data_IF_147698521180
#
_entry.id   IF_147698521180
#
_cell.length_a   1.000
_cell.length_b   1.000
_cell.length_c   1.000
_cell.angle_alpha   90.00
_cell.angle_beta   90.00
_cell.angle_gamma   90.00
#
_symmetry.space_group_name_H-M   'P 1'
#
loop_
_entity.id
_entity.type
_entity.pdbx_description
1 polymer ?
#
# COMPACT_ATOMS: atom_id res chain seq x y z
N UNK A 1 -11.25 -4.21 -3.73
CA UNK A 1 -11.66 -2.96 -3.92
C UNK A 1 -11.40 -1.94 -2.43
N UNK A 2 -11.49 -2.76 -1.50
CA UNK A 2 -11.14 -2.29 0.00
C UNK A 2 -9.69 -1.43 0.01
N UNK A 3 -8.74 -2.34 0.11
CA UNK A 3 -7.46 -1.48 -0.28
C UNK A 3 -7.31 -0.16 -1.26
N UNK A 4 -7.57 -0.51 -2.45
CA UNK A 4 -7.21 0.31 -3.42
C UNK A 4 -8.19 1.83 -2.50
N UNK A 5 -9.79 1.38 -2.30
CA UNK A 5 -10.18 2.93 -1.66
C UNK A 5 -10.04 3.43 -0.56
N UNK A 6 -8.84 2.49 0.24
CA UNK A 6 -7.82 3.15 1.62
C UNK A 6 -7.17 3.60 0.97
N UNK A 7 -6.00 3.24 -0.07
CA UNK A 7 -5.14 3.78 -0.62
C UNK A 7 -5.37 4.76 -1.61
N UNK A 8 -6.37 5.68 -2.28
CA UNK A 8 -6.81 6.49 -2.75
C UNK A 8 -7.18 7.27 -1.67
N UNK A 9 -7.67 7.37 -0.47
CA UNK A 9 -7.35 8.23 0.56
C UNK A 9 -6.38 8.64 1.30
N UNK A 10 -5.23 7.80 0.49
CA UNK A 10 -3.64 7.89 1.20
C UNK A 10 -3.50 7.14 2.47
N UNK A 11 -4.16 6.36 2.58
CA UNK A 11 -4.57 5.34 4.39
C UNK A 11 -3.77 4.42 3.39
N UNK A 12 -2.15 3.96 4.11
CA UNK A 12 -1.86 2.34 4.20
C UNK A 12 -2.64 1.50 5.37
N UNK A 13 -2.28 0.13 5.53
CA UNK A 13 -3.23 -0.02 6.11
C UNK A 13 -2.27 -1.15 7.31
N UNK A 14 -0.94 -1.11 6.76
CA UNK A 14 0.63 -1.83 7.31
C UNK A 14 0.43 -3.07 7.66
N UNK A 15 -0.82 -3.67 8.56
CA UNK A 15 -1.70 -4.07 9.04
C UNK A 15 -2.44 -5.45 8.14
N UNK A 16 -2.32 -6.04 6.98
CA UNK A 16 -3.25 -6.75 6.68
C UNK A 16 -2.49 -7.72 6.50
N UNK A 17 -3.77 -9.01 7.34
CA UNK A 17 -3.73 -10.34 7.41
C UNK A 17 -4.51 -11.04 7.08
N UNK A 18 -5.22 -12.58 7.72
CA UNK A 18 -6.69 -12.72 7.81
C UNK A 18 -7.52 -12.78 8.88
N UNK A 19 -6.43 -12.37 10.09
CA UNK A 19 -7.27 -12.04 11.22
C UNK A 19 -8.21 -10.68 11.12
N UNK A 20 -7.56 -9.99 10.11
CA UNK A 20 -7.68 -7.96 9.91
C UNK A 20 -8.87 -8.39 9.25
N UNK A 21 -9.37 -9.59 8.30
CA UNK A 21 -10.44 -9.62 7.32
C UNK A 21 -11.54 -10.28 7.80
N UNK A 22 -12.74 -9.90 8.17
CA UNK A 22 -14.01 -10.11 8.58
C UNK A 22 -14.68 -10.65 7.39
N UNK A 23 -15.61 -11.58 7.41
CA UNK A 23 -16.85 -11.45 6.45
C UNK A 23 -17.86 -11.79 6.95
N UNK A 24 -18.61 -10.37 6.23
CA UNK A 24 -20.09 -10.00 6.82
C UNK A 24 -21.02 -11.16 6.49
N UNK A 25 -22.61 -10.92 7.02
CA UNK A 25 -23.43 -11.98 6.56
C UNK A 25 -23.46 -12.28 5.61
N UNK A 26 -23.58 -11.46 4.16
CA UNK A 26 -23.67 -11.62 2.89
C UNK A 26 -22.30 -11.52 1.64
N UNK A 27 -21.42 -12.61 2.93
CA UNK A 27 -20.16 -12.86 2.42
C UNK A 27 -19.44 -11.91 1.47
N UNK A 28 -18.97 -11.06 1.69
CA UNK A 28 -18.41 -9.75 1.81
C UNK A 28 -17.02 -9.70 2.76
N UNK A 29 -15.99 -9.30 2.38
CA UNK A 29 -14.46 -9.33 2.83
C UNK A 29 -14.41 -7.49 3.52
N UNK A 30 -14.62 -7.53 4.40
CA UNK A 30 -14.20 -6.25 5.33
C UNK A 30 -13.21 -6.07 6.07
N UNK A 31 -12.42 -5.12 5.73
CA UNK A 31 -10.96 -4.56 6.28
C UNK A 31 -11.29 -4.16 7.56
N UNK A 32 -10.32 -4.54 8.73
CA UNK A 32 -10.41 -4.27 10.33
C UNK A 32 -9.75 -3.92 10.54
N UNK A 33 -9.27 -3.42 11.65
CA UNK A 33 -8.07 -3.00 12.87
C UNK A 33 -6.86 -1.81 12.40
N UNK A 34 -7.51 -0.29 12.15
CA UNK A 34 -6.55 0.54 11.40
C UNK A 34 -5.42 1.03 12.58
N UNK A 35 -5.17 0.30 14.27
CA UNK A 35 -4.64 0.43 14.82
C UNK A 35 -2.80 0.59 14.23
N UNK A 36 -2.52 -0.17 13.33
CA UNK A 36 -1.38 0.37 12.67
C UNK A 36 -0.97 1.01 11.65
N UNK A 37 -2.39 1.38 11.02
CA UNK A 37 -2.76 2.18 9.84
C UNK A 37 -1.99 3.69 9.82
N UNK A 38 -1.67 4.16 8.53
CA UNK A 38 -0.74 5.42 8.74
C UNK A 38 -1.25 6.27 7.09
N UNK A 39 -1.49 7.61 7.64
CA UNK A 39 -1.63 8.66 6.50
C UNK A 39 -0.69 9.05 5.83
N UNK A 40 -0.61 8.83 4.30
CA UNK A 40 0.57 9.76 3.27
C UNK A 40 0.40 10.91 3.17
N UNK A 41 1.42 11.51 3.46
CA UNK A 41 1.51 13.20 3.38
C UNK A 41 1.01 13.34 2.04
N UNK A 42 0.04 14.60 1.81
CA UNK A 42 0.06 14.97 0.26
C UNK A 42 1.32 15.16 -0.10
N UNK A 43 1.36 14.51 -1.67
CA UNK A 43 2.45 16.01 -1.95
C UNK A 43 2.03 16.62 -3.03
N UNK A 44 2.83 17.49 -3.80
CA UNK A 44 2.14 18.16 -4.85
C UNK A 44 2.46 17.76 -6.18
N UNK A 45 1.52 17.48 -7.02
CA UNK A 45 1.71 17.26 -8.51
C UNK A 45 2.68 17.58 -8.78
N UNK A 46 4.20 16.93 -8.82
CA UNK A 46 5.29 17.08 -9.65
C UNK A 46 5.06 16.89 -10.95
N UNK A 47 5.05 17.58 -11.79
CA UNK A 47 5.07 17.42 -13.06
C UNK A 47 6.19 16.75 -13.65
N UNK A 48 6.21 15.58 -13.39
CA UNK A 48 7.32 14.85 -13.31
C UNK A 48 7.04 13.46 -13.79
N UNK A 49 6.97 13.32 -15.13
CA UNK A 49 6.97 12.17 -16.02
C UNK A 49 7.27 10.81 -15.14
N UNK A 50 6.09 10.39 -14.17
CA UNK A 50 6.00 8.78 -14.01
C UNK A 50 5.58 8.00 -15.42
N UNK A 51 5.36 8.57 -16.17
CA UNK A 51 5.13 7.61 -17.69
C UNK A 51 6.39 7.53 -18.54
N UNK A 52 7.86 7.95 -17.81
CA UNK A 52 8.68 7.60 -18.58
C UNK A 52 10.20 6.74 -18.59
N UNK A 53 9.44 5.70 -17.29
CA UNK A 53 10.48 4.81 -16.72
C UNK A 53 9.70 3.53 -16.58
N UNK A 54 8.72 3.33 -16.87
CA UNK A 54 8.03 1.79 -17.25
C UNK A 54 7.39 1.69 -18.65
N UNK A 55 8.36 1.62 -19.88
CA UNK A 55 7.94 0.99 -20.77
C UNK A 55 8.22 -0.33 -21.51
N UNK A 56 8.25 -0.75 -20.59
CA UNK A 56 8.49 -2.66 -20.54
C UNK A 56 7.27 -2.93 -19.35
N UNK A 57 6.42 -2.17 -18.76
CA UNK A 57 5.40 -3.68 -17.64
C UNK A 57 3.99 -3.62 -18.70
N UNK A 58 3.59 -4.65 -18.92
CA UNK A 58 2.44 -4.85 -19.16
C UNK A 58 1.21 -3.93 -19.08
N UNK A 59 1.07 -3.18 -20.11
CA UNK A 59 -0.22 -2.25 -20.28
C UNK A 59 -1.56 -3.02 -20.13
N UNK A 60 -1.78 -3.15 -18.48
CA UNK A 60 -3.04 -3.28 -18.08
C UNK A 60 -4.12 -2.17 -18.02
N UNK A 61 -3.97 -1.22 -18.66
CA UNK A 61 -4.61 0.29 -19.42
C UNK A 61 -5.08 -0.03 -20.46
N UNK A 62 -4.84 -0.89 -21.07
CA UNK A 62 -5.85 -1.09 -22.51
C UNK A 62 -6.44 -1.28 -22.57
N UNK A 63 -7.79 -1.59 -21.52
CA UNK A 63 -9.14 -1.89 -20.87
C UNK A 63 -9.75 -0.62 -21.41
N UNK A 64 -10.35 -0.18 -22.79
CA UNK A 64 -10.65 1.14 -23.48
C UNK A 64 -12.17 1.01 -22.51
N UNK A 65 -12.56 0.78 -21.64
CA UNK A 65 -13.54 1.43 -20.65
C UNK A 65 -13.35 2.48 -19.76
N UNK A 66 -11.80 3.16 -19.96
CA UNK A 66 -11.64 3.76 -18.80
C UNK A 66 -10.82 5.21 -19.59
N UNK A 67 -11.22 5.83 -20.81
CA UNK A 67 -10.79 7.00 -21.17
C UNK A 67 -11.90 7.71 -21.05
N UNK A 68 -13.18 8.04 -20.61
CA UNK A 68 -14.61 8.76 -20.22
C UNK A 68 -14.37 9.07 -18.63
N UNK A 69 -13.17 9.16 -18.06
CA UNK A 69 -12.82 9.43 -16.50
C UNK A 69 -12.60 10.62 -16.31
N UNK A 70 -13.62 11.43 -15.70
CA UNK A 70 -12.92 13.08 -15.43
C UNK A 70 -11.44 13.21 -14.90
N UNK A 71 -10.92 14.15 -15.27
CA UNK A 71 -9.17 14.63 -14.71
C UNK A 71 -9.60 14.17 -12.79
N UNK A 72 -9.37 13.03 -12.29
CA UNK A 72 -9.73 13.33 -10.94
C UNK A 72 -8.34 13.93 -10.82
N UNK A 73 -8.35 14.87 -10.03
CA UNK A 73 -7.65 15.75 -9.49
C UNK A 73 -7.12 14.30 -8.07
N UNK A 74 -6.97 13.18 -8.46
CA UNK A 74 -6.67 12.19 -7.63
C UNK A 74 -5.38 13.26 -6.71
N UNK A 75 -4.99 13.41 -5.17
CA UNK A 75 -4.46 13.69 -4.47
C UNK A 75 -2.98 13.09 -4.61
N UNK A 76 -1.51 13.45 -4.73
CA UNK A 76 -0.58 12.40 -5.15
C UNK A 76 -0.59 12.22 -3.57
N UNK A 77 0.36 11.14 -3.27
CA UNK A 77 0.26 11.10 -1.95
C UNK A 77 1.88 10.38 -1.94
N UNK A 78 2.67 11.21 -0.84
CA UNK A 78 3.72 10.97 -1.02
C UNK A 78 4.33 9.66 0.02
N UNK A 79 5.43 9.25 0.13
CA UNK A 79 5.97 8.17 1.00
C UNK A 79 5.73 8.31 2.08
N UNK A 80 5.61 7.50 2.97
CA UNK A 80 5.40 7.59 4.58
C UNK A 80 7.17 7.35 4.93
N UNK A 81 6.97 8.43 5.98
CA UNK A 81 8.78 8.41 5.80
C UNK A 81 8.86 8.29 7.77
N UNK A 82 9.64 7.52 8.44
CA UNK A 82 9.66 7.02 9.99
C UNK A 82 11.25 7.08 10.21
N UNK A 83 11.15 7.65 11.29
CA UNK A 83 12.10 8.08 11.94
C UNK A 83 13.08 6.80 12.93
N UNK A 84 14.22 6.59 13.29
CA UNK A 84 14.47 5.28 14.36
C UNK A 84 13.15 5.02 15.74
N UNK A 85 13.11 6.45 16.04
CA UNK A 85 12.15 6.45 17.36
C UNK A 85 10.33 6.40 16.90
N UNK A 86 10.29 6.08 15.85
CA UNK A 86 8.90 5.84 15.77
C UNK A 86 8.68 4.36 15.45
N UNK A 87 7.31 4.66 16.20
CA UNK A 87 7.06 2.92 16.58
C UNK A 87 6.46 2.21 15.31
N UNK A 88 6.72 1.11 15.20
CA UNK A 88 5.86 0.63 14.48
C UNK A 88 5.50 -1.21 14.79
N UNK A 89 4.09 -1.09 14.45
CA UNK A 89 3.06 -2.40 14.12
C UNK A 89 3.12 -3.18 13.36
N UNK A 90 3.05 -4.22 13.17
CA UNK A 90 3.12 -5.04 11.87
C UNK A 90 3.37 -6.54 12.42
N UNK A 91 2.60 -7.56 11.65
CA UNK A 91 2.45 -9.00 11.69
C UNK A 91 3.80 -9.41 10.74
N UNK A 92 4.61 -9.84 11.05
CA UNK A 92 6.03 -9.90 10.44
C UNK A 92 6.22 -10.88 9.22
N UNK A 93 4.83 -12.16 9.67
CA UNK A 93 4.83 -13.17 8.36
C UNK A 93 4.45 -12.21 7.03
N UNK A 94 3.44 -10.82 7.13
CA UNK A 94 2.86 -10.72 6.25
C UNK A 94 3.28 -9.33 6.12
N UNK A 95 4.91 -9.37 6.58
CA UNK A 95 5.38 -7.72 6.27
C UNK A 95 6.45 -7.62 4.99
N UNK A 96 5.90 -6.84 4.11
CA UNK A 96 6.94 -6.38 2.67
C UNK A 96 8.58 -6.40 3.41
N UNK A 97 9.41 -6.94 2.68
CA UNK A 97 10.85 -6.37 3.20
C UNK A 97 11.47 -5.73 3.12
N UNK A 98 10.88 -4.31 3.03
CA UNK A 98 11.19 -3.08 3.17
C UNK A 98 10.42 -2.63 4.79
N UNK A 99 9.80 -3.26 4.95
CA UNK A 99 9.24 -3.07 6.62
C UNK A 99 10.13 -3.46 7.73
N UNK A 100 11.01 -4.93 6.61
CA UNK A 100 11.91 -5.73 7.66
C UNK A 100 13.27 -5.07 7.63
N UNK A 101 13.80 -4.76 6.53
CA UNK A 101 15.40 -4.73 6.69
C UNK A 101 15.58 -3.33 5.33
N UNK A 102 14.52 -2.46 5.15
CA UNK A 102 15.30 -1.24 4.40
C UNK A 102 15.15 0.45 5.03
N UNK A 103 15.48 0.03 6.97
CA UNK A 103 15.83 1.66 6.90
C UNK A 103 16.92 1.92 5.60
N UNK A 104 16.67 3.47 5.01
CA UNK A 104 17.84 3.88 4.64
C UNK A 104 18.60 4.89 5.48
N UNK A 105 19.87 5.37 5.40
CA UNK A 105 20.77 6.38 6.09
C UNK A 105 20.84 7.71 5.16
N UNK A 106 19.45 8.43 6.20
CA UNK A 106 19.75 9.92 5.45
C UNK A 106 20.44 10.75 6.62
N UNK A 107 20.69 11.42 6.39
CA UNK A 107 21.14 12.83 7.82
C UNK A 107 21.73 12.57 8.82
N UNK A 108 22.25 11.02 8.91
CA UNK A 108 22.92 10.47 10.58
C UNK A 108 21.88 9.88 11.19
N UNK A 109 20.67 9.08 10.10
CA UNK A 109 19.97 9.02 11.22
C UNK A 109 19.41 7.38 10.25
N UNK A 110 18.74 6.23 10.74
CA UNK A 110 18.29 5.56 10.25
C UNK A 110 17.09 5.47 10.17
N UNK A 111 16.22 5.75 8.86
CA UNK A 111 14.82 6.43 8.05
C UNK A 111 14.31 5.25 7.50
N UNK A 112 13.07 4.43 8.11
CA UNK A 112 12.41 3.35 7.15
C UNK A 112 11.27 4.45 6.17
N UNK A 113 11.54 4.39 4.81
CA UNK A 113 10.47 4.93 4.02
C UNK A 113 9.42 3.96 3.06
N UNK A 114 8.56 3.75 3.34
CA UNK A 114 7.55 3.25 2.13
C UNK A 114 6.32 3.51 1.88
N UNK A 115 5.14 2.82 1.23
CA UNK A 115 4.33 3.29 0.62
C UNK A 115 3.24 2.17 0.54
N UNK A 116 1.98 2.35 -0.14
CA UNK A 116 0.94 1.92 0.00
C UNK A 116 1.44 0.10 -0.56
N UNK A 117 2.59 -0.15 -1.23
CA UNK A 117 2.33 -1.30 -1.77
C UNK A 117 2.79 -2.66 -0.71
N UNK A 118 3.34 -2.21 -0.08
CA UNK A 118 3.43 -3.00 1.67
C UNK A 118 2.05 -3.94 1.83
N UNK A 119 0.81 -3.13 1.74
CA UNK A 119 -0.11 -3.51 1.70
C UNK A 119 -0.70 -4.94 0.68
N UNK A 120 0.03 -4.54 -0.30
CA UNK A 120 -0.16 -5.46 -1.84
C UNK A 120 0.72 -6.61 -1.34
N UNK A 121 1.84 -6.54 -0.60
CA UNK A 121 2.60 -7.62 -0.45
C UNK A 121 1.86 -8.81 0.57
N UNK A 122 1.28 -7.86 1.43
CA UNK A 122 0.30 -8.89 2.79
C UNK A 122 -0.75 -9.40 1.84
N UNK A 123 -1.52 -8.83 0.91
CA UNK A 123 -2.59 -9.43 -0.10
C UNK A 123 -1.51 -10.63 -0.53
N UNK A 124 -0.53 -10.88 -1.27
CA UNK A 124 -0.11 -11.43 -2.09
C UNK A 124 0.22 -13.12 -0.93
N UNK A 125 1.03 -12.37 0.69
CA UNK A 125 1.27 -13.68 0.90
C UNK A 125 0.02 -14.13 1.70
N UNK A 126 -1.29 -13.30 1.83
CA UNK A 126 -2.64 -14.49 2.29
C UNK A 126 -3.10 -15.11 1.20
N UNK A 127 -3.05 -14.47 -0.24
CA UNK A 127 -3.46 -15.33 -1.44
C UNK A 127 -2.79 -16.74 -1.90
N UNK A 128 -1.39 -16.87 -1.33
CA UNK A 128 -0.55 -17.33 -1.46
C UNK A 128 -1.10 -18.75 -0.31
N UNK A 129 -1.49 -18.15 0.74
CA UNK A 129 -1.24 -19.43 2.08
C UNK A 129 -3.21 -19.82 1.69
N UNK A 130 -4.01 -19.09 1.42
CA UNK A 130 -5.35 -19.58 0.02
C UNK A 130 -5.37 -20.43 -0.30
N UNK A 131 -4.01 -20.32 -1.49
CA UNK A 131 -3.76 -21.49 -2.32
C UNK A 131 -3.49 -22.36 -2.24
N UNK A 132 -2.56 -22.40 -0.97
CA UNK A 132 -2.13 -23.67 -0.10
C UNK A 132 -2.66 -24.23 0.49
N UNK A 133 -3.29 -23.51 1.08
CA UNK A 133 -4.30 -24.51 2.45
C UNK A 133 -3.61 -24.01 3.52
N UNK A 134 -2.47 -23.31 3.62
CA UNK A 134 -1.52 -23.45 4.87
C UNK A 134 -1.74 -22.54 6.12
#
# INVERSE_FOLDING_TARGET
>A
LGLLFLHGQGIVHQDVKPANVLVSADGHAVITDFGSARLRPLSAPSRTSYAECFDDAPDFSSNSAWEDAPPRATAYFGPIILSANDQVSFTRRYAAPELLYAPVWMSGRNVLVYDERVDYYSLGVMLHELALGD
#
